data_IF_672314016658
#
_entry.id   IF_672314016658
#
_cell.length_a   1.000
_cell.length_b   1.000
_cell.length_c   1.000
_cell.angle_alpha   90.00
_cell.angle_beta   90.00
_cell.angle_gamma   90.00
#
_symmetry.space_group_name_H-M   'P 1'
#
loop_
_entity.id
_entity.type
_entity.pdbx_description
1 polymer ?
#
# COMPACT_ATOMS: atom_id res chain seq x y z
N UNK A 1 20.10 -7.03 16.15
CA UNK A 1 19.33 -7.92 15.28
C UNK A 1 18.31 -6.50 14.94
N UNK A 2 17.69 -6.27 13.77
CA UNK A 2 17.68 -5.27 13.57
C UNK A 2 15.49 -5.86 13.23
N UNK A 3 14.78 -4.83 13.45
CA UNK A 3 13.52 -4.90 13.96
C UNK A 3 12.44 -5.12 12.36
N UNK A 4 12.08 -6.28 12.76
CA UNK A 4 11.10 -6.73 11.84
C UNK A 4 9.78 -6.51 11.86
N UNK A 5 9.03 -5.06 10.64
CA UNK A 5 8.14 -4.44 10.72
C UNK A 5 7.03 -5.67 9.40
N UNK A 6 5.57 -5.70 10.32
CA UNK A 6 4.87 -6.19 9.73
C UNK A 6 3.33 -5.63 9.78
N UNK A 7 2.57 -5.74 8.51
CA UNK A 7 1.02 -5.10 9.17
C UNK A 7 0.28 -6.51 8.47
N UNK A 8 -1.31 -6.17 9.18
CA UNK A 8 -2.13 -7.15 8.88
C UNK A 8 -3.20 -6.48 7.60
N UNK A 9 -3.82 -7.11 6.73
CA UNK A 9 -5.16 -7.01 5.79
C UNK A 9 -5.90 -7.95 5.49
N UNK A 10 -7.16 -7.68 5.93
CA UNK A 10 -8.14 -8.53 5.36
C UNK A 10 -8.43 -8.50 3.71
N UNK A 11 -7.66 -9.51 2.39
CA UNK A 11 -7.93 -9.55 1.94
C UNK A 11 -9.64 -10.11 1.49
N UNK A 12 -10.76 -10.64 2.01
CA UNK A 12 -12.02 -10.49 1.90
C UNK A 12 -12.89 -9.27 1.70
N UNK A 13 -12.34 -8.37 2.30
CA UNK A 13 -12.83 -7.04 2.77
C UNK A 13 -12.34 -6.30 1.29
N UNK A 14 -11.38 -6.44 0.34
CA UNK A 14 -10.87 -5.65 -0.40
C UNK A 14 -11.89 -5.98 -1.84
N UNK A 15 -11.83 -4.69 -2.47
CA UNK A 15 -12.55 -4.20 -3.37
C UNK A 15 -12.27 -3.61 -4.44
N UNK A 16 -10.42 -4.02 -4.97
CA UNK A 16 -9.86 -3.47 -5.65
C UNK A 16 -9.92 -1.91 -6.04
N UNK A 17 -10.33 -0.99 -4.98
CA UNK A 17 -10.44 0.31 -4.92
C UNK A 17 -9.06 1.29 -5.04
N UNK A 18 -7.62 0.51 -5.04
CA UNK A 18 -6.63 1.13 -5.20
C UNK A 18 -6.62 2.18 -4.38
N UNK A 19 -7.58 2.95 -3.33
CA UNK A 19 -7.10 4.08 -2.53
C UNK A 19 -5.64 3.69 -1.62
N UNK A 20 -5.70 2.43 -1.07
CA UNK A 20 -4.37 2.31 -0.73
C UNK A 20 -3.20 2.59 -1.11
N UNK A 21 -3.13 2.20 -2.32
CA UNK A 21 -1.79 2.89 -3.17
C UNK A 21 -1.75 4.15 -3.10
N UNK A 22 -2.76 4.97 -3.58
CA UNK A 22 -2.79 6.77 -3.76
C UNK A 22 -2.58 6.91 -2.35
N UNK A 23 -3.60 6.55 -1.28
CA UNK A 23 -2.82 7.22 -0.09
C UNK A 23 -1.17 7.06 0.67
N UNK A 24 -0.72 5.26 0.28
CA UNK A 24 0.63 5.87 0.03
C UNK A 24 1.75 7.04 -0.68
N UNK A 25 0.94 6.72 -1.86
CA UNK A 25 1.87 7.51 -2.53
C UNK A 25 1.75 9.65 -2.67
N UNK A 26 0.53 9.48 -2.06
CA UNK A 26 0.45 10.81 -1.36
C UNK A 26 1.37 11.24 0.48
N UNK A 27 0.98 10.22 1.37
CA UNK A 27 2.10 10.44 2.27
C UNK A 27 3.26 10.44 2.02
N UNK A 28 3.94 9.77 0.62
CA UNK A 28 5.30 9.83 0.50
C UNK A 28 5.76 10.41 -0.38
N UNK A 29 5.19 11.46 -0.68
CA UNK A 29 5.20 11.91 -1.93
C UNK A 29 5.89 11.34 -3.54
N UNK A 30 5.04 9.96 -3.57
CA UNK A 30 5.89 9.43 -4.89
C UNK A 30 5.29 9.91 -6.25
N UNK A 31 5.88 9.35 -7.51
CA UNK A 31 5.81 9.86 -8.66
C UNK A 31 4.60 8.52 -9.17
N UNK A 32 3.90 8.98 -10.05
CA UNK A 32 2.63 7.87 -10.13
C UNK A 32 3.60 6.99 -10.80
N UNK A 33 4.67 6.78 -11.16
CA UNK A 33 4.70 5.28 -11.61
C UNK A 33 5.83 4.76 -10.82
N UNK A 34 5.54 4.90 -8.82
CA UNK A 34 6.11 4.31 -8.15
C UNK A 34 5.07 3.72 -7.65
N UNK A 35 4.51 2.41 -7.22
CA UNK A 35 3.73 1.80 -6.14
C UNK A 35 4.79 0.75 -5.00
N UNK A 36 4.59 1.05 -4.20
CA UNK A 36 5.10 0.15 -2.82
C UNK A 36 4.34 -1.17 -2.34
N UNK A 37 3.13 -0.54 -2.81
CA UNK A 37 1.71 -1.54 -2.85
C UNK A 37 0.86 -1.79 -3.64
N UNK A 38 0.54 -2.90 -4.24
CA UNK A 38 -0.28 -3.02 -5.17
C UNK A 38 -1.61 -3.64 -5.38
N UNK A 39 -2.50 -3.32 -5.71
CA UNK A 39 -4.01 -4.27 -5.75
C UNK A 39 -3.90 -4.65 -6.97
N UNK A 40 -4.63 -5.54 -7.86
CA UNK A 40 -4.83 -6.31 -8.92
C UNK A 40 -6.71 -6.39 -8.73
#
# INVERSE_FOLDING_TARGET
>A
MTTQYGFFIDSSRCTGCKTCELACKDYKDLTPDVSFRRIY
#
